data_IF_585799870637
#
_entry.id   IF_585799870637
#
_cell.length_a   1.000
_cell.length_b   1.000
_cell.length_c   1.000
_cell.angle_alpha   90.00
_cell.angle_beta   90.00
_cell.angle_gamma   90.00
#
_symmetry.space_group_name_H-M   'P 1'
#
loop_
_entity.id
_entity.type
_entity.pdbx_description
1 polymer ?
#
# COMPACT_ATOMS: atom_id res chain seq x y z
N UNK A 1 -11.34 5.68 -4.29
CA UNK A 1 -9.87 4.37 -4.53
C UNK A 1 -9.34 5.03 -5.80
N UNK A 2 -7.95 5.36 -5.10
CA UNK A 2 -6.96 5.70 -5.83
C UNK A 2 -7.38 5.24 -7.97
N UNK A 3 -7.32 6.00 -8.51
CA UNK A 3 -7.66 5.60 -10.24
C UNK A 3 -6.29 4.56 -10.12
N UNK A 4 -5.54 3.43 -9.98
CA UNK A 4 -4.68 2.75 -10.20
C UNK A 4 -4.52 1.10 -10.28
N UNK A 5 -3.37 0.56 -10.79
CA UNK A 5 -2.73 -1.02 -10.40
C UNK A 5 -3.65 -1.59 -9.54
N UNK A 6 -3.15 -0.89 -8.06
CA UNK A 6 -4.12 -1.57 -6.64
C UNK A 6 -5.04 -1.87 -6.33
N UNK A 7 -5.83 -1.15 -7.41
CA UNK A 7 -7.12 -1.41 -7.41
C UNK A 7 -7.63 -2.65 -8.37
N UNK A 8 -6.90 -2.55 -9.16
CA UNK A 8 -7.51 -3.97 -9.78
C UNK A 8 -6.56 -5.57 -9.50
N UNK A 9 -5.48 -4.85 -8.82
CA UNK A 9 -4.98 -6.49 -7.78
C UNK A 9 -5.78 -6.69 -6.86
N UNK A 10 -6.00 -5.55 -5.90
CA UNK A 10 -7.28 -6.21 -4.83
C UNK A 10 -8.95 -6.56 -5.22
N UNK A 11 -9.44 -5.92 -6.12
CA UNK A 11 -10.56 -6.41 -6.90
C UNK A 11 -10.68 -7.97 -7.45
N UNK A 12 -9.79 -8.03 -7.68
CA UNK A 12 -9.22 -9.60 -8.08
C UNK A 12 -8.82 -10.91 -7.43
N UNK A 13 -8.42 -9.87 -6.32
CA UNK A 13 -8.13 -10.90 -4.55
C UNK A 13 -9.25 -11.53 -4.25
N UNK A 14 -10.03 -10.07 -4.24
CA UNK A 14 -11.47 -10.46 -3.50
C UNK A 14 -11.99 -11.23 -4.49
N UNK A 15 -12.05 -11.08 -5.85
CA UNK A 15 -12.97 -12.03 -6.41
C UNK A 15 -12.46 -13.69 -6.27
N UNK A 16 -11.38 -13.75 -5.54
CA UNK A 16 -10.85 -15.28 -5.56
C UNK A 16 -10.80 -15.73 -3.95
N UNK A 17 -11.64 -14.78 -2.95
CA UNK A 17 -11.80 -14.82 -1.85
C UNK A 17 -10.93 -14.57 -0.73
N UNK A 18 -10.17 -13.76 -1.62
CA UNK A 18 -8.99 -13.04 -0.34
C UNK A 18 -9.41 -11.98 0.74
N UNK A 19 -8.91 -12.70 1.97
CA UNK A 19 -8.94 -11.29 2.51
C UNK A 19 -7.29 -10.07 2.55
N UNK A 20 -7.99 -9.15 2.20
CA UNK A 20 -7.15 -7.66 1.95
C UNK A 20 -7.03 -6.67 3.04
N UNK A 21 -5.58 -6.35 3.41
CA UNK A 21 -5.38 -5.23 3.96
C UNK A 21 -4.83 -4.19 3.15
N UNK A 22 -5.59 -3.16 2.79
CA UNK A 22 -5.46 -2.14 2.07
C UNK A 22 -4.72 -0.98 2.96
N UNK A 23 -3.42 -0.94 2.86
CA UNK A 23 -2.47 0.07 3.51
C UNK A 23 -2.53 1.62 2.70
N UNK A 24 -3.08 2.52 3.49
CA UNK A 24 -3.06 3.56 2.82
C UNK A 24 -2.76 5.32 3.56
N UNK A 25 -1.99 5.88 2.88
CA UNK A 25 -1.20 7.20 3.68
C UNK A 25 -1.88 7.67 4.68
N UNK A 26 -3.40 8.20 3.80
CA UNK A 26 -4.05 9.54 4.76
C UNK A 26 -5.46 8.41 4.28
N UNK A 27 -6.48 9.22 5.52
CA UNK A 27 -8.18 9.14 5.50
C UNK A 27 -8.32 10.02 4.14
N UNK A 28 -8.09 11.24 4.02
CA UNK A 28 -8.23 12.48 3.21
C UNK A 28 -8.29 11.51 1.98
N UNK A 29 -9.34 11.27 1.13
CA UNK A 29 -9.22 11.25 -0.61
C UNK A 29 -9.11 9.36 -0.41
N UNK A 30 -8.94 8.95 1.07
CA UNK A 30 -9.35 7.38 0.76
C UNK A 30 -10.44 6.84 -0.16
N UNK A 31 -10.49 5.93 -0.35
CA UNK A 31 -11.56 4.61 -0.91
C UNK A 31 -12.56 4.40 0.51
N UNK A 32 -13.70 4.31 -0.36
CA UNK A 32 -14.74 3.60 0.70
C UNK A 32 -14.23 2.26 1.11
N UNK A 33 -13.84 1.39 1.77
CA UNK A 33 -13.52 -0.10 2.36
C UNK A 33 -14.70 -0.87 1.53
N UNK A 34 -14.21 -1.87 0.38
CA UNK A 34 -14.85 -2.87 -0.07
C UNK A 34 -15.01 -4.36 1.00
N UNK A 35 -16.33 -5.04 0.92
CA UNK A 35 -16.27 -6.51 1.47
C UNK A 35 -15.34 -7.15 1.56
N UNK A 36 -14.90 -7.79 2.61
CA UNK A 36 -13.15 -8.54 2.79
C UNK A 36 -12.25 -8.01 3.27
N UNK A 37 -12.16 -6.38 2.65
CA UNK A 37 -11.24 -5.99 3.31
C UNK A 37 -11.03 -5.45 4.47
N UNK A 38 -9.71 -4.81 5.14
CA UNK A 38 -9.27 -3.71 6.17
C UNK A 38 -8.51 -2.50 5.60
N UNK A 39 -9.08 -1.38 5.64
CA UNK A 39 -7.72 -0.36 5.67
C UNK A 39 -6.96 -0.11 6.72
N UNK A 40 -5.47 -0.12 6.51
CA UNK A 40 -4.81 0.55 7.31
C UNK A 40 -4.16 1.73 7.24
N UNK A 41 -4.45 3.00 8.05
CA UNK A 41 -4.22 4.04 7.42
C UNK A 41 -2.24 4.34 7.87
N UNK A 42 -1.13 4.10 7.12
CA UNK A 42 -0.16 4.38 7.32
C UNK A 42 1.20 4.91 6.71
N UNK A 43 2.02 6.12 7.19
CA UNK A 43 2.82 6.67 6.70
C UNK A 43 4.00 6.06 6.24
N UNK A 44 3.87 5.09 5.44
CA UNK A 44 4.89 4.22 5.00
C UNK A 44 6.36 5.09 5.05
N UNK A 45 6.67 5.88 4.98
CA UNK A 45 7.99 6.31 5.36
C UNK A 45 8.56 6.60 6.44
N UNK A 46 7.58 6.62 7.47
CA UNK A 46 7.31 6.46 8.70
C UNK A 46 8.07 4.59 9.42
N UNK A 47 9.16 4.63 9.87
CA UNK A 47 9.62 3.14 9.31
C UNK A 47 9.12 2.81 10.91
N UNK A 48 9.09 3.80 12.46
CA UNK A 48 8.38 3.29 13.30
C UNK A 48 6.99 3.17 13.45
N UNK A 49 6.47 3.71 12.86
CA UNK A 49 4.93 3.56 12.61
C UNK A 49 4.20 2.36 11.44
N UNK A 50 5.39 2.47 10.46
CA UNK A 50 5.12 1.19 9.74
C UNK A 50 5.24 -0.23 10.13
N UNK A 51 6.50 -0.43 11.30
CA UNK A 51 6.83 -1.18 11.80
C UNK A 51 5.70 -1.82 12.61
N UNK A 52 4.92 -0.83 13.77
CA UNK A 52 4.65 -1.39 14.38
C UNK A 52 3.01 -1.57 13.68
N UNK A 53 2.66 -1.01 13.04
CA UNK A 53 1.47 -1.27 12.69
C UNK A 53 1.43 -2.85 11.10
N UNK A 54 2.38 -3.08 10.60
CA UNK A 54 2.76 -4.56 10.05
C UNK A 54 2.71 -4.99 10.98
N UNK A 55 3.30 -4.93 12.13
CA UNK A 55 3.32 -6.12 13.14
C UNK A 55 1.97 -6.62 13.51
N UNK A 56 1.17 -5.36 14.43
CA UNK A 56 -0.28 -5.77 14.47
C UNK A 56 -1.34 -6.33 13.92
N UNK A 57 -0.69 -5.72 12.50
CA UNK A 57 -1.69 -7.13 11.57
C UNK A 57 -1.66 -8.96 11.10
N UNK A 58 0.14 -9.05 11.94
CA UNK A 58 0.01 -10.13 12.45
C UNK A 58 0.45 -11.42 10.93
N UNK A 59 0.67 -12.46 10.37
CA UNK A 59 0.67 -13.20 9.50
C UNK A 59 0.44 -13.27 8.39
N UNK A 60 0.86 -12.87 7.37
CA UNK A 60 0.40 -12.81 5.66
C UNK A 60 0.60 -13.66 5.14
N UNK A 61 -0.08 -13.86 4.04
CA UNK A 61 0.70 -15.02 3.19
C UNK A 61 1.17 -14.85 1.71
N UNK A 62 1.09 -12.91 1.35
CA UNK A 62 1.12 -12.06 0.21
C UNK A 62 1.60 -10.84 0.58
N UNK A 63 2.25 -10.45 0.12
CA UNK A 63 2.83 -8.69 -0.17
C UNK A 63 2.61 -8.64 -1.51
N UNK A 64 1.95 -7.54 -1.71
CA UNK A 64 2.11 -6.65 -2.96
C UNK A 64 2.58 -5.37 -2.73
N UNK A 65 3.89 -5.14 -2.89
CA UNK A 65 4.30 -3.56 -3.27
C UNK A 65 4.19 -3.50 -4.49
N UNK A 66 3.07 -2.29 -4.36
CA UNK A 66 2.68 -1.08 -5.22
C UNK A 66 2.65 0.07 -4.86
N UNK A 67 3.69 0.43 -4.46
CA UNK A 67 3.97 1.62 -3.85
C UNK A 67 4.96 1.66 -5.42
N UNK A 68 4.35 2.89 -5.96
CA UNK A 68 5.38 3.86 -6.72
C UNK A 68 4.95 4.94 -7.69
N UNK A 69 5.94 6.23 -7.28
CA UNK A 69 5.54 7.18 -7.86
C UNK A 69 6.75 7.67 -8.61
N UNK A 70 6.62 7.92 -9.57
CA UNK A 70 7.35 8.16 -10.54
C UNK A 70 7.33 10.15 -10.60
N UNK A 71 9.19 10.55 -9.41
CA UNK A 71 9.44 11.63 -9.90
C UNK A 71 9.82 11.72 -11.37
N UNK A 72 9.69 12.61 -12.36
CA UNK A 72 10.16 12.93 -13.66
C UNK A 72 10.85 14.00 -12.98
N UNK A 73 12.38 13.82 -13.13
CA UNK A 73 13.12 14.95 -13.32
C UNK A 73 14.35 14.55 -14.57
N UNK A 74 14.73 15.65 -14.80
CA UNK A 74 15.79 15.42 -15.49
C UNK A 74 16.76 14.86 -14.87
N UNK A 75 18.31 13.77 -15.27
CA UNK A 75 19.05 13.29 -14.79
C UNK A 75 19.78 14.34 -14.54
N UNK A 76 20.19 15.34 -15.36
CA UNK A 76 21.05 16.56 -14.54
C UNK A 76 20.58 17.51 -13.94
N UNK A 77 19.32 17.73 -13.76
CA UNK A 77 18.53 18.35 -12.40
C UNK A 77 18.11 17.95 -11.60
N UNK A 78 18.33 16.30 -10.71
CA UNK A 78 18.10 16.00 -10.01
C UNK A 78 18.66 15.94 -8.54
N UNK A 79 18.18 16.80 -7.64
CA UNK A 79 18.75 17.10 -5.93
C UNK A 79 18.68 15.78 -5.01
N UNK A 80 19.57 15.89 -4.51
CA UNK A 80 19.70 14.58 -3.27
C UNK A 80 17.71 14.68 -2.51
N UNK A 81 17.01 15.66 -2.80
CA UNK A 81 16.05 15.30 -2.03
C UNK A 81 15.34 15.08 -3.09
N UNK A 82 15.39 15.16 -4.21
CA UNK A 82 14.56 14.47 -5.52
C UNK A 82 14.46 13.01 -5.30
N UNK A 83 16.20 12.48 -5.40
CA UNK A 83 16.43 11.16 -5.14
C UNK A 83 15.63 10.75 -4.12
N UNK A 84 16.35 11.22 -2.65
CA UNK A 84 15.56 10.33 -1.64
C UNK A 84 14.04 10.30 -1.24
N UNK A 85 13.42 11.65 -2.25
CA UNK A 85 11.75 11.41 -2.68
C UNK A 85 11.19 10.49 -3.48
N UNK A 86 11.97 9.71 -4.62
CA UNK A 86 11.67 9.00 -5.56
C UNK A 86 11.85 8.02 -5.06
N UNK A 87 12.56 7.25 -3.76
CA UNK A 87 13.38 6.31 -3.69
C UNK A 87 11.87 6.03 -2.40
N UNK A 88 11.32 6.83 -1.68
CA UNK A 88 9.98 6.65 -0.30
C UNK A 88 9.13 7.27 -0.40
N UNK A 89 8.78 8.36 -1.50
CA UNK A 89 7.41 8.97 -1.39
C UNK A 89 6.47 8.50 -2.07
N UNK A 90 5.07 8.62 -1.40
CA UNK A 90 3.91 8.20 -1.95
C UNK A 90 3.15 7.08 -2.36
N UNK A 91 3.19 5.87 -0.91
CA UNK A 91 2.26 4.88 -1.19
C UNK A 91 0.98 5.13 -1.29
N UNK A 92 0.17 4.68 -2.37
CA UNK A 92 -1.18 4.81 -2.59
C UNK A 92 -1.71 3.54 -2.16
N UNK A 93 -1.39 2.49 -2.35
CA UNK A 93 -1.47 0.85 -1.95
C UNK A 93 -0.34 -0.25 -1.52
N UNK A 94 -0.40 -0.16 -0.51
CA UNK A 94 0.49 -1.55 0.02
C UNK A 94 -0.14 -2.73 0.23
N UNK A 95 -0.49 -3.82 -0.46
CA UNK A 95 -1.63 -4.52 -0.40
C UNK A 95 -1.02 -5.86 0.62
N UNK A 96 -1.76 -6.19 1.55
CA UNK A 96 -1.11 -7.29 2.43
C UNK A 96 -2.49 -8.29 2.13
N UNK A 97 -2.01 -9.31 1.90
CA UNK A 97 -3.09 -10.79 1.35
C UNK A 97 -2.98 -11.64 2.50
N UNK A 98 -3.83 -12.02 2.86
CA UNK A 98 -4.09 -12.87 4.08
C UNK A 98 -5.49 -13.86 3.59
N UNK A 99 -5.17 -14.80 3.21
CA UNK A 99 -5.95 -16.32 2.36
C UNK A 99 -6.43 -16.70 3.90
N UNK A 100 -7.95 -17.06 3.50
CA UNK A 100 -8.74 -18.20 4.28
C UNK A 100 -8.22 -19.36 3.86
N UNK A 101 -7.41 -19.85 4.86
CA UNK A 101 -7.41 -21.19 5.07
C UNK A 101 -6.12 -20.99 6.52
N UNK A 102 -6.62 -21.03 7.78
CA UNK A 102 -7.07 -22.52 8.19
C UNK A 102 -8.12 -22.51 9.65
N UNK A 103 -9.45 -23.63 9.12
CA UNK A 103 -9.80 -23.55 10.86
C UNK A 103 -9.33 -25.46 10.35
#
# INVERSE_FOLDING_TARGET
MGYGMGEKITERLLDLGAFVYAVVEKEEGAAKALPNTKQIFCDVSNWEDTYKKMYDIGPVHGLVNNAGVAVIESFFDVTENGWNKSDFHKSELDLIIVPNTWY
#
